data_IF_970552399801
#
_entry.id   IF_970552399801
#
_cell.length_a   1.000
_cell.length_b   1.000
_cell.length_c   1.000
_cell.angle_alpha   90.00
_cell.angle_beta   90.00
_cell.angle_gamma   90.00
#
_symmetry.space_group_name_H-M   'P 1'
#
loop_
_entity.id
_entity.type
_entity.pdbx_description
1 polymer ?
#
# COMPACT_ATOMS: atom_id res chain seq x y z
N UNK A 1 61.12 -29.04 -27.41
CA UNK A 1 61.19 -27.34 -26.57
C UNK A 1 59.97 -27.08 -26.21
N UNK A 2 60.20 -26.88 -24.99
CA UNK A 2 59.02 -26.23 -23.46
C UNK A 2 58.35 -25.30 -24.02
N UNK A 3 57.00 -25.17 -24.22
CA UNK A 3 56.39 -24.38 -24.24
C UNK A 3 54.82 -24.37 -23.46
N UNK A 4 54.39 -24.30 -22.63
CA UNK A 4 53.08 -24.42 -21.67
C UNK A 4 53.12 -23.13 -20.87
N UNK A 5 52.39 -22.42 -21.20
CA UNK A 5 51.45 -21.24 -21.25
C UNK A 5 50.28 -21.19 -19.86
N UNK A 6 51.19 -20.91 -18.43
CA UNK A 6 49.83 -21.16 -17.53
C UNK A 6 49.27 -19.66 -17.49
N UNK A 7 47.85 -20.13 -18.02
CA UNK A 7 47.20 -18.99 -17.87
C UNK A 7 46.31 -19.11 -16.74
N UNK A 8 47.01 -18.21 -15.55
CA UNK A 8 46.11 -18.03 -14.10
C UNK A 8 45.04 -17.38 -14.66
N UNK A 9 43.37 -18.09 -14.58
CA UNK A 9 42.11 -17.11 -14.65
C UNK A 9 41.53 -17.32 -13.25
N UNK A 10 41.82 -15.68 -12.64
CA UNK A 10 41.43 -15.30 -11.36
C UNK A 10 39.85 -15.30 -11.61
N UNK A 11 39.20 -16.00 -11.46
CA UNK A 11 38.04 -16.23 -11.32
C UNK A 11 37.73 -15.39 -9.76
N UNK A 12 37.70 -14.67 -9.83
CA UNK A 12 36.77 -13.71 -8.38
C UNK A 12 35.41 -14.08 -8.28
N UNK A 13 34.96 -14.78 -7.71
CA UNK A 13 33.84 -15.11 -7.23
C UNK A 13 33.01 -13.79 -6.66
N UNK A 14 32.53 -13.22 -7.55
CA UNK A 14 31.40 -12.12 -7.21
C UNK A 14 30.39 -12.94 -6.42
N UNK A 15 30.55 -13.44 -4.67
CA UNK A 15 29.11 -13.58 -4.27
C UNK A 15 28.20 -12.48 -4.40
N UNK A 16 27.33 -12.44 -5.37
CA UNK A 16 26.40 -11.16 -5.10
C UNK A 16 25.35 -12.06 -3.88
N UNK A 17 25.39 -12.22 -2.95
CA UNK A 17 24.97 -11.87 -1.83
C UNK A 17 23.30 -11.49 -2.03
N UNK A 18 22.42 -11.94 -2.56
CA UNK A 18 21.30 -11.98 -2.94
C UNK A 18 20.91 -12.06 -1.77
N UNK A 19 20.87 -10.80 -0.68
CA UNK A 19 19.92 -10.65 0.48
C UNK A 19 18.55 -11.34 -0.05
N UNK A 20 18.25 -12.48 1.03
CA UNK A 20 17.03 -12.86 1.06
C UNK A 20 16.18 -12.29 1.41
N UNK A 21 15.20 -10.85 0.70
CA UNK A 21 14.40 -10.47 1.30
C UNK A 21 12.96 -11.14 2.10
N UNK A 22 13.29 -11.88 3.00
CA UNK A 22 12.26 -12.91 3.61
C UNK A 22 11.49 -12.00 4.09
N UNK A 23 9.75 -11.78 3.47
CA UNK A 23 8.48 -11.41 3.67
C UNK A 23 8.10 -11.54 5.30
N UNK A 24 8.21 -10.29 5.26
CA UNK A 24 8.32 -10.25 6.98
C UNK A 24 6.85 -10.11 6.71
N UNK A 25 5.77 -11.05 7.41
CA UNK A 25 4.27 -11.45 7.41
C UNK A 25 4.03 -10.98 8.75
N UNK A 26 2.69 -10.29 8.80
CA UNK A 26 2.08 -10.34 10.50
C UNK A 26 1.30 -11.32 10.86
N UNK A 27 1.48 -12.04 12.32
CA UNK A 27 0.77 -13.05 12.05
C UNK A 27 -0.14 -12.51 13.36
N UNK A 28 -0.44 -11.28 13.37
CA UNK A 28 -1.98 -10.66 14.40
C UNK A 28 -3.28 -11.21 13.59
N UNK A 29 -3.12 -11.82 12.39
CA UNK A 29 -4.54 -11.68 11.47
C UNK A 29 -5.18 -10.65 11.28
N UNK A 30 -4.23 -9.20 11.75
CA UNK A 30 -4.95 -7.83 11.30
C UNK A 30 -3.66 -7.27 10.36
N UNK A 31 -3.12 -8.20 9.68
CA UNK A 31 -1.54 -7.12 8.95
C UNK A 31 -1.98 -6.87 7.70
N UNK A 32 -2.92 -6.52 6.91
CA UNK A 32 -3.54 -5.76 5.51
C UNK A 32 -3.53 -4.63 6.17
N UNK A 33 -2.15 -3.92 6.59
CA UNK A 33 -2.07 -2.53 6.80
C UNK A 33 -1.89 -1.79 5.70
N UNK A 34 -0.74 -2.32 4.96
CA UNK A 34 -0.26 -1.89 3.67
C UNK A 34 -0.89 -1.24 2.55
N UNK A 35 -1.91 -3.28 2.94
CA UNK A 35 -2.72 -3.41 1.76
C UNK A 35 -4.35 -2.36 1.81
N UNK A 36 -4.87 -2.25 3.15
CA UNK A 36 -5.82 -0.98 3.51
C UNK A 36 -5.35 0.34 2.80
N UNK A 37 -4.09 0.47 3.27
CA UNK A 37 -3.79 1.89 3.46
C UNK A 37 -3.67 1.93 1.60
N UNK A 38 -3.43 1.00 0.63
CA UNK A 38 -3.08 1.32 -0.79
C UNK A 38 -4.57 1.12 -1.64
N UNK A 39 -5.46 0.64 -1.03
CA UNK A 39 -7.07 0.39 -1.09
C UNK A 39 -7.61 2.24 -0.65
N UNK A 40 -7.43 2.80 0.64
CA UNK A 40 -7.63 3.82 0.77
C UNK A 40 -6.93 5.38 -0.08
N UNK A 41 -5.76 5.03 -0.27
CA UNK A 41 -4.98 5.73 -1.29
C UNK A 41 -5.27 6.01 -2.52
N UNK A 42 -5.65 5.07 -3.29
CA UNK A 42 -6.28 4.94 -4.51
C UNK A 42 -7.37 5.62 -4.59
N UNK A 43 -8.53 4.70 -3.52
CA UNK A 43 -9.89 5.46 -3.56
C UNK A 43 -10.02 7.01 -3.32
N UNK A 44 -8.96 7.73 -2.64
CA UNK A 44 -8.98 8.90 -2.35
C UNK A 44 -8.57 10.11 -3.41
N UNK A 45 -7.13 8.97 -4.21
CA UNK A 45 -6.71 9.65 -5.78
C UNK A 45 -7.88 9.73 -6.44
N UNK A 46 -8.76 8.72 -6.81
CA UNK A 46 -9.53 8.40 -7.90
C UNK A 46 -10.68 9.53 -7.65
N UNK A 47 -11.17 9.42 -6.70
CA UNK A 47 -12.38 9.85 -6.04
C UNK A 47 -12.09 11.48 -6.14
N UNK A 48 -11.02 12.56 -6.39
CA UNK A 48 -10.93 13.84 -6.13
C UNK A 48 -10.45 14.11 -7.80
N UNK A 49 -10.55 12.91 -8.42
CA UNK A 49 -10.44 13.43 -10.24
C UNK A 49 -11.70 12.76 -10.62
N UNK A 50 -12.21 11.79 -10.26
CA UNK A 50 -13.23 11.32 -10.90
C UNK A 50 -14.86 12.01 -10.58
N UNK A 51 -14.76 12.14 -9.12
CA UNK A 51 -16.27 12.49 -8.41
C UNK A 51 -15.91 13.99 -7.26
N UNK A 52 -15.38 14.71 -8.08
CA UNK A 52 -15.03 16.07 -6.90
C UNK A 52 -16.15 16.90 -6.21
N UNK A 53 -17.35 16.46 -6.47
CA UNK A 53 -18.50 17.36 -5.86
C UNK A 53 -18.89 15.83 -4.45
N UNK A 54 -17.86 15.10 -4.68
CA UNK A 54 -18.38 14.21 -2.96
C UNK A 54 -17.13 14.72 -2.30
N UNK A 55 -17.41 16.30 -1.72
CA UNK A 55 -16.42 16.50 -0.71
C UNK A 55 -16.45 15.82 0.57
N UNK A 56 -17.17 15.58 1.33
CA UNK A 56 -17.71 14.70 2.45
C UNK A 56 -16.93 13.54 2.24
N UNK A 57 -16.89 12.39 1.60
CA UNK A 57 -16.56 11.27 1.05
C UNK A 57 -14.64 11.64 1.16
N UNK A 58 -14.55 12.25 -0.17
CA UNK A 58 -13.31 12.59 0.28
C UNK A 58 -12.70 13.33 1.10
N UNK A 59 -13.24 13.91 2.26
CA UNK A 59 -12.37 14.34 3.36
C UNK A 59 -12.16 12.81 3.65
N UNK A 60 -13.42 12.27 4.09
CA UNK A 60 -12.96 11.42 4.60
C UNK A 60 -11.73 10.26 4.82
N UNK A 61 -11.81 9.65 3.86
CA UNK A 61 -11.15 9.10 2.94
C UNK A 61 -9.49 9.64 3.38
N UNK A 62 -9.35 11.08 3.48
CA UNK A 62 -8.10 11.91 3.74
C UNK A 62 -8.22 11.72 5.26
N UNK A 63 -9.17 11.63 6.22
CA UNK A 63 -8.76 11.20 7.39
C UNK A 63 -8.39 9.87 7.74
N UNK A 64 -9.02 8.94 6.75
CA UNK A 64 -8.81 7.46 6.98
C UNK A 64 -7.20 7.38 6.86
N UNK A 65 -6.69 8.21 5.78
CA UNK A 65 -5.36 8.19 5.39
C UNK A 65 -4.41 8.19 6.34
N UNK A 66 -4.65 9.67 6.73
CA UNK A 66 -3.71 10.16 8.43
C UNK A 66 -3.63 9.79 9.38
N UNK A 67 -4.95 8.61 9.62
CA UNK A 67 -4.77 7.82 10.61
C UNK A 67 -4.22 6.38 10.03
N UNK A 68 -4.08 6.09 9.09
CA UNK A 68 -3.05 5.09 8.75
C UNK A 68 -2.17 5.01 8.89
N UNK A 69 -1.47 6.69 8.00
CA UNK A 69 0.22 7.53 8.60
C UNK A 69 0.49 7.45 9.71
N UNK A 70 -0.31 8.05 9.95
CA UNK A 70 0.18 8.32 11.75
C UNK A 70 0.84 6.89 12.55
N UNK A 71 -0.64 6.00 12.51
CA UNK A 71 -0.17 4.03 12.92
C UNK A 71 1.40 3.58 12.49
N UNK A 72 1.41 3.85 10.70
CA UNK A 72 2.50 3.07 10.15
C UNK A 72 3.71 4.00 11.14
N UNK A 73 3.89 5.60 11.30
CA UNK A 73 4.99 5.98 12.04
C UNK A 73 4.99 5.67 13.14
N UNK A 74 4.28 5.56 14.40
CA UNK A 74 3.79 4.91 15.29
C UNK A 74 4.66 3.79 15.85
N UNK A 75 4.92 3.08 14.60
CA UNK A 75 5.55 1.86 14.31
C UNK A 75 6.12 1.03 13.75
N UNK A 76 7.14 2.42 13.59
CA UNK A 76 8.61 2.09 13.01
C UNK A 76 8.66 2.79 11.18
N UNK A 77 8.11 3.36 10.73
CA UNK A 77 8.00 3.64 9.70
C UNK A 77 7.96 5.51 9.81
N UNK A 78 9.13 6.26 9.14
CA UNK A 78 9.17 7.45 8.95
C UNK A 78 7.69 8.54 8.37
N UNK A 79 7.78 9.74 8.60
CA UNK A 79 6.30 10.83 8.08
C UNK A 79 6.61 10.17 6.71
N UNK A 80 8.10 9.83 5.94
CA UNK A 80 8.01 10.04 4.39
C UNK A 80 7.98 8.94 3.92
N UNK A 81 8.30 7.81 4.40
CA UNK A 81 7.84 6.25 4.06
C UNK A 81 6.13 6.39 4.20
N UNK A 82 5.54 6.91 5.00
CA UNK A 82 4.51 6.80 5.23
C UNK A 82 3.74 7.62 3.93
N UNK A 83 4.38 8.94 4.09
CA UNK A 83 3.20 10.38 2.66
C UNK A 83 4.02 9.69 1.23
N UNK A 84 5.25 8.98 1.62
CA UNK A 84 5.63 8.51 0.05
C UNK A 84 5.17 7.21 -0.49
N UNK A 85 4.37 6.98 0.42
CA UNK A 85 3.80 5.24 -0.10
C UNK A 85 2.33 5.93 -0.17
N UNK A 86 1.99 6.97 0.67
CA UNK A 86 0.22 7.41 0.11
C UNK A 86 0.61 7.55 -1.83
N UNK A 87 1.43 8.31 -1.90
CA UNK A 87 2.19 9.39 -3.02
C UNK A 87 2.35 8.32 -4.12
N UNK A 88 2.81 7.27 -3.88
CA UNK A 88 2.79 5.73 -4.94
C UNK A 88 1.67 5.57 -5.38
N UNK A 89 0.80 5.12 -4.40
CA UNK A 89 -0.79 4.41 -4.55
C UNK A 89 -0.84 5.71 -5.35
N UNK A 90 -1.20 6.54 -5.21
CA UNK A 90 -2.63 7.42 -6.01
C UNK A 90 -1.80 8.12 -7.25
N UNK A 91 -0.10 7.82 -7.44
CA UNK A 91 -0.21 7.93 -8.93
C UNK A 91 0.10 6.62 -10.10
N UNK A 92 0.17 5.42 -9.25
CA UNK A 92 0.03 4.55 -10.15
C UNK A 92 -1.33 3.76 -10.10
N UNK A 93 -2.40 4.82 -9.86
CA UNK A 93 -3.92 4.70 -10.24
C UNK A 93 -4.31 5.56 -11.12
N UNK A 94 -4.78 4.57 -12.45
CA UNK A 94 -4.88 5.42 -13.76
C UNK A 94 -6.13 5.73 -13.87
N UNK A 95 -6.05 6.96 -14.62
CA UNK A 95 -7.38 7.98 -14.77
C UNK A 95 -8.41 6.78 -15.87
N UNK A 96 -8.30 5.64 -16.64
CA UNK A 96 -9.15 4.88 -17.00
C UNK A 96 -10.13 4.27 -16.02
N UNK A 97 -9.47 4.08 -14.68
CA UNK A 97 -10.44 3.67 -13.73
C UNK A 97 -11.06 4.30 -13.38
N UNK A 98 -11.68 6.17 -14.15
CA UNK A 98 -12.67 6.84 -13.71
C UNK A 98 -14.19 6.21 -13.94
N UNK A 99 -14.03 5.51 -15.16
CA UNK A 99 -15.44 4.52 -15.31
C UNK A 99 -15.65 3.68 -14.64
N UNK A 100 -14.52 2.84 -13.84
CA UNK A 100 -15.08 1.91 -12.86
C UNK A 100 -15.53 2.26 -11.65
N UNK A 101 -14.96 3.64 -11.64
CA UNK A 101 -15.76 4.09 -10.50
C UNK A 101 -17.23 4.72 -10.06
N UNK A 102 -17.50 5.29 -12.02
CA UNK A 102 -18.70 5.26 -12.24
C UNK A 102 -19.78 4.56 -12.68
N UNK A 103 -19.02 3.35 -12.94
CA UNK A 103 -19.89 2.35 -13.55
C UNK A 103 -21.51 2.17 -12.51
N UNK A 104 -22.30 1.73 -13.16
CA UNK A 104 -23.59 1.61 -12.42
C UNK A 104 -23.78 0.25 -11.74
N UNK A 105 -22.70 -0.49 -11.74
CA UNK A 105 -22.91 -1.48 -10.89
C UNK A 105 -22.07 -1.20 -9.90
N UNK A 106 -21.88 -0.37 -9.04
CA UNK A 106 -21.50 -0.50 -7.94
C UNK A 106 -19.78 -0.21 -8.23
N UNK A 107 -19.35 0.87 -8.59
CA UNK A 107 -17.58 0.87 -8.52
C UNK A 107 -17.01 1.10 -7.60
N UNK A 108 -15.72 1.02 -7.79
CA UNK A 108 -15.10 0.64 -6.66
C UNK A 108 -14.96 1.61 -5.38
N UNK A 109 -15.53 2.88 -5.80
CA UNK A 109 -15.38 3.81 -4.50
C UNK A 109 -17.11 3.43 -3.94
N UNK A 110 -17.97 3.04 -4.87
CA UNK A 110 -19.46 2.82 -4.46
C UNK A 110 -19.58 1.74 -3.27
N UNK A 111 -18.38 0.44 -3.63
CA UNK A 111 -18.19 -0.42 -2.87
C UNK A 111 -17.42 -0.22 -1.63
N UNK A 112 -16.50 0.82 -1.76
CA UNK A 112 -15.56 0.69 -0.43
C UNK A 112 -16.60 2.34 0.51
N UNK A 113 -17.36 3.03 0.35
CA UNK A 113 -17.95 3.88 0.89
C UNK A 113 -19.68 3.72 0.69
N UNK A 114 -20.12 3.20 -0.33
CA UNK A 114 -21.96 3.64 -0.44
C UNK A 114 -22.52 1.79 0.01
N UNK A 115 -21.46 0.95 -0.28
CA UNK A 115 -22.22 -0.60 -0.40
C UNK A 115 -22.15 -0.77 1.20
N UNK A 116 -20.05 -0.99 1.42
CA UNK A 116 -20.02 -1.02 2.96
C UNK A 116 -20.38 -0.17 4.26
N UNK A 117 -20.56 1.32 3.30
CA UNK A 117 -21.24 2.18 4.56
C UNK A 117 -19.93 2.46 5.06
N UNK A 118 -19.66 4.28 5.40
CA UNK A 118 -18.62 4.37 6.01
C UNK A 118 -18.63 4.26 7.43
N UNK A 119 -19.71 3.74 8.62
CA UNK A 119 -19.88 3.30 9.76
C UNK A 119 -18.89 2.19 9.52
N UNK A 120 -19.45 0.62 8.96
CA UNK A 120 -18.59 -0.50 8.85
C UNK A 120 -17.09 -0.25 8.52
N UNK A 121 -16.95 0.72 7.36
CA UNK A 121 -15.30 0.96 6.95
C UNK A 121 -14.31 1.27 8.11
N UNK A 122 -14.80 2.14 8.84
CA UNK A 122 -14.77 3.44 10.15
C UNK A 122 -14.40 2.30 11.09
N UNK A 123 -15.03 0.97 11.49
CA UNK A 123 -14.73 0.28 12.56
C UNK A 123 -14.22 -1.38 12.21
N UNK A 124 -14.19 -1.26 10.91
CA UNK A 124 -12.96 -1.94 10.21
C UNK A 124 -11.40 -1.42 10.37
N UNK A 125 -11.21 -0.42 10.08
CA UNK A 125 -9.89 0.27 10.18
C UNK A 125 -9.51 0.74 11.65
N UNK A 126 -10.75 1.15 12.66
CA UNK A 126 -10.13 0.72 14.16
C UNK A 126 -9.70 -0.73 14.80
N UNK A 127 -10.40 -1.70 14.22
CA UNK A 127 -10.01 -3.26 14.36
C UNK A 127 -8.48 -3.47 14.11
N UNK A 128 -8.66 -2.80 12.75
CA UNK A 128 -7.00 -3.37 12.08
C UNK A 128 -6.28 -2.42 12.64
N UNK A 129 -6.42 -0.88 13.01
CA UNK A 129 -5.51 -0.27 13.78
C UNK A 129 -5.23 -0.61 15.33
N UNK A 130 -5.81 -1.17 15.95
CA UNK A 130 -6.06 -1.48 17.37
C UNK A 130 -4.92 -2.66 17.72
N UNK A 131 -3.97 -2.95 17.23
CA UNK A 131 -3.00 -3.86 17.76
C UNK A 131 -1.48 -3.12 17.08
N UNK A 132 -0.58 -2.87 17.93
CA UNK A 132 0.73 -2.03 17.14
C UNK A 132 1.27 -2.85 17.00
N UNK A 133 2.30 -2.81 15.78
CA UNK A 133 2.99 -4.05 14.68
C UNK A 133 3.79 -2.97 13.69
N UNK A 134 4.57 -3.45 13.32
CA UNK A 134 5.16 -2.98 12.17
C UNK A 134 4.58 -2.97 11.04
N UNK A 135 4.11 -1.59 10.29
CA UNK A 135 3.60 -1.64 8.66
C UNK A 135 4.42 -2.82 7.85
N UNK A 136 3.86 -3.44 7.92
CA UNK A 136 4.12 -4.61 6.34
C UNK A 136 3.44 -5.05 5.21
N UNK A 137 3.41 -5.32 4.50
CA UNK A 137 2.87 -5.66 3.01
C UNK A 137 2.26 -7.17 3.69
N UNK A 138 1.03 -7.24 3.62
CA UNK A 138 -0.03 -8.39 3.52
C UNK A 138 -0.64 -8.17 2.56
N UNK A 139 -1.49 -8.92 2.24
CA UNK A 139 -2.39 -8.66 0.92
C UNK A 139 -3.94 -8.87 1.62
N UNK A 140 -4.94 -7.80 1.20
CA UNK A 140 -6.31 -7.89 2.08
C UNK A 140 -6.58 -9.30 1.64
N UNK A 141 -7.20 -9.94 2.83
CA UNK A 141 -8.25 -11.26 2.06
C UNK A 141 -9.88 -11.03 2.17
#
# INVERSE_FOLDING_TARGET
MRLALILVLCLGTISATAEERSLEIDGSGKGAILCVHSLVATAWALAQRCVPEKKTEIRNLAKSLRRLEEFEVANGWTRQQAAGFTERQARNSPPTQCNVLMSAEGGFLEILILNFGAAKFQSGLDDILSVPRKPVWNPCL
#
